data_IF_283546276469
#
_entry.id   IF_283546276469
#
_cell.length_a   1.000
_cell.length_b   1.000
_cell.length_c   1.000
_cell.angle_alpha   90.00
_cell.angle_beta   90.00
_cell.angle_gamma   90.00
#
_symmetry.space_group_name_H-M   'P 1'
#
loop_
_entity.id
_entity.type
_entity.pdbx_description
1 polymer ?
#
# COMPACT_ATOMS: atom_id res chain seq x y z
N UNK A 1 -19.25 -22.52 14.32
CA UNK A 1 -18.68 -22.16 15.15
C UNK A 1 -17.34 -22.04 14.79
N UNK A 2 -17.01 -20.65 14.58
CA UNK A 2 -15.43 -20.58 14.25
C UNK A 2 -14.33 -21.07 15.34
N UNK A 3 -13.58 -22.01 14.81
CA UNK A 3 -12.36 -22.49 15.65
C UNK A 3 -11.33 -21.52 15.69
N UNK A 4 -11.30 -20.63 16.83
CA UNK A 4 -10.06 -20.36 16.94
C UNK A 4 -8.80 -21.03 16.91
N UNK A 5 -8.03 -20.05 15.76
CA UNK A 5 -6.60 -20.79 15.14
C UNK A 5 -5.84 -21.45 16.63
N UNK A 6 -5.43 -22.48 16.18
CA UNK A 6 -3.89 -22.81 17.61
C UNK A 6 -3.32 -22.12 17.34
N UNK A 7 -2.75 -21.41 18.69
CA UNK A 7 -1.28 -20.94 18.94
C UNK A 7 -0.65 -22.44 18.69
N UNK A 8 0.45 -21.31 17.76
CA UNK A 8 1.83 -22.11 17.79
C UNK A 8 3.02 -21.37 18.31
N UNK A 9 3.76 -22.41 18.41
CA UNK A 9 5.58 -21.38 18.09
C UNK A 9 5.63 -20.02 18.29
N UNK A 10 6.43 -19.05 18.21
CA UNK A 10 6.92 -18.47 17.45
C UNK A 10 7.60 -18.63 16.50
N UNK A 11 9.12 -18.97 17.13
CA UNK A 11 9.85 -19.55 16.37
C UNK A 11 9.46 -20.40 15.24
N UNK A 12 8.73 -21.34 15.34
CA UNK A 12 8.19 -21.96 14.37
C UNK A 12 7.47 -21.36 12.96
N UNK A 13 6.52 -20.56 13.66
CA UNK A 13 5.55 -19.39 12.79
C UNK A 13 6.68 -18.72 11.82
N UNK A 14 7.62 -18.02 12.55
CA UNK A 14 8.35 -17.25 12.03
C UNK A 14 9.83 -17.90 10.88
N UNK A 15 9.74 -19.27 10.72
CA UNK A 15 10.38 -20.00 9.75
C UNK A 15 9.30 -20.26 8.96
N UNK A 16 8.12 -21.09 9.29
CA UNK A 16 6.92 -21.09 8.24
C UNK A 16 6.48 -20.02 7.38
N UNK A 17 6.85 -18.35 7.60
CA UNK A 17 6.48 -17.58 7.32
C UNK A 17 7.62 -16.93 6.24
N UNK A 18 8.91 -17.97 6.31
CA UNK A 18 9.85 -17.52 5.75
C UNK A 18 10.85 -16.65 6.16
N UNK A 19 10.63 -15.70 7.30
CA UNK A 19 11.63 -14.56 7.85
C UNK A 19 12.36 -15.04 8.77
N UNK A 20 12.68 -16.35 8.59
CA UNK A 20 14.07 -17.23 8.94
C UNK A 20 14.57 -17.97 8.72
N UNK A 21 15.56 -18.56 8.15
CA UNK A 21 16.11 -19.78 7.32
C UNK A 21 15.53 -21.21 8.24
N UNK A 22 15.66 -21.37 9.63
CA UNK A 22 15.98 -21.80 10.55
C UNK A 22 15.46 -21.02 11.98
N UNK A 23 14.94 -21.89 13.58
CA UNK A 23 14.69 -21.59 14.21
C UNK A 23 15.55 -20.90 14.99
N UNK A 24 17.08 -21.68 15.12
CA UNK A 24 18.13 -20.71 16.08
C UNK A 24 18.23 -19.52 15.19
N UNK A 25 18.09 -18.93 14.01
CA UNK A 25 17.99 -18.01 13.35
C UNK A 25 17.43 -17.14 14.48
N UNK A 26 15.65 -17.59 14.38
CA UNK A 26 14.72 -17.11 15.04
C UNK A 26 15.14 -16.84 15.96
N UNK A 27 15.78 -17.56 17.06
CA UNK A 27 15.94 -17.16 18.56
C UNK A 27 16.89 -16.30 18.40
N UNK A 28 17.98 -16.31 17.98
CA UNK A 28 19.14 -15.45 17.77
C UNK A 28 18.78 -13.85 17.72
N UNK A 29 17.32 -13.68 16.93
CA UNK A 29 16.65 -12.65 16.70
C UNK A 29 15.88 -12.17 17.76
N UNK A 30 15.12 -12.93 18.38
CA UNK A 30 14.42 -12.69 19.88
C UNK A 30 15.18 -12.22 20.42
N UNK A 31 16.62 -13.38 21.09
CA UNK A 31 17.36 -12.96 22.01
C UNK A 31 18.02 -11.44 21.90
N UNK A 32 18.08 -11.37 20.93
CA UNK A 32 18.64 -9.59 20.23
C UNK A 32 17.93 -8.80 20.40
N UNK A 33 16.31 -8.73 21.00
CA UNK A 33 15.08 -8.17 20.92
C UNK A 33 14.83 -7.40 19.36
N UNK A 34 15.00 -8.18 18.35
CA UNK A 34 14.52 -8.10 16.96
C UNK A 34 13.29 -8.12 16.73
N UNK A 35 12.64 -8.99 17.43
CA UNK A 35 11.03 -9.32 17.20
C UNK A 35 10.23 -8.59 18.36
N UNK A 36 8.93 -8.68 17.66
CA UNK A 36 7.80 -8.06 19.07
C UNK A 36 6.87 -8.57 17.81
N UNK A 37 5.45 -9.54 19.33
CA UNK A 37 4.02 -9.57 18.53
C UNK A 37 3.88 -8.76 19.22
N UNK A 38 2.12 -8.72 18.57
CA UNK A 38 1.40 -7.28 19.07
C UNK A 38 2.06 -6.25 19.70
N UNK A 39 3.32 -5.22 18.97
CA UNK A 39 4.10 -4.12 19.92
C UNK A 39 4.76 -4.38 21.14
N UNK A 40 4.49 -6.03 21.02
CA UNK A 40 5.95 -6.14 22.62
C UNK A 40 6.86 -6.76 22.60
N UNK A 41 7.92 -6.81 22.59
CA UNK A 41 9.00 -7.24 22.22
C UNK A 41 9.02 -8.85 23.68
N UNK A 42 9.42 -10.33 22.68
CA UNK A 42 8.94 -11.36 23.12
C UNK A 42 10.39 -11.87 23.74
N UNK A 43 9.80 -12.17 25.12
CA UNK A 43 10.97 -12.82 25.68
C UNK A 43 11.48 -14.57 26.03
N UNK A 44 10.59 -14.71 24.50
CA UNK A 44 11.34 -16.66 24.36
C UNK A 44 10.49 -16.44 23.27
N UNK A 45 11.58 -17.39 22.36
CA UNK A 45 11.27 -17.80 21.08
C UNK A 45 10.14 -18.81 21.06
N UNK A 46 10.00 -19.46 21.87
CA UNK A 46 9.27 -20.83 22.45
C UNK A 46 7.79 -19.99 22.95
N UNK A 47 7.68 -19.26 22.73
CA UNK A 47 5.96 -18.69 23.04
C UNK A 47 5.12 -18.88 22.07
N UNK A 48 4.01 -18.87 22.98
CA UNK A 48 3.01 -19.47 21.97
C UNK A 48 2.33 -18.51 21.32
N UNK A 49 2.13 -17.92 20.07
CA UNK A 49 1.31 -17.17 19.39
C UNK A 49 0.04 -17.31 18.35
N UNK A 50 -0.81 -16.67 17.94
CA UNK A 50 -1.82 -16.82 17.12
C UNK A 50 -0.75 -16.75 15.59
N UNK A 51 -1.16 -17.56 14.70
CA UNK A 51 -0.94 -17.52 13.25
C UNK A 51 -1.09 -16.27 12.84
N UNK A 52 -2.21 -15.27 13.30
CA UNK A 52 -2.37 -14.27 12.85
C UNK A 52 -1.84 -12.73 13.65
N UNK A 53 -1.28 -13.18 14.53
CA UNK A 53 -0.26 -12.46 15.18
C UNK A 53 0.22 -11.27 14.11
N UNK A 54 0.14 -9.95 14.76
CA UNK A 54 0.88 -8.74 13.88
C UNK A 54 2.59 -9.05 14.52
N UNK A 55 3.79 -9.33 13.89
CA UNK A 55 5.10 -9.61 14.12
C UNK A 55 5.84 -8.35 13.58
N UNK A 56 6.27 -7.82 14.28
CA UNK A 56 7.50 -7.12 13.58
C UNK A 56 9.15 -7.51 14.17
N UNK A 57 9.73 -7.56 13.24
CA UNK A 57 11.22 -7.51 13.07
C UNK A 57 12.05 -6.47 12.40
N UNK A 58 12.66 -6.31 13.95
CA UNK A 58 14.10 -4.82 13.63
C UNK A 58 14.85 -5.17 12.82
N UNK A 59 14.81 -4.36 11.80
CA UNK A 59 15.93 -4.47 11.09
C UNK A 59 15.61 -5.57 9.88
N UNK A 60 14.44 -6.10 9.67
CA UNK A 60 13.77 -6.44 8.30
C UNK A 60 12.68 -5.77 8.20
N UNK A 61 12.48 -4.70 7.49
CA UNK A 61 11.82 -4.34 6.47
C UNK A 61 10.94 -5.33 5.73
N UNK A 62 9.70 -5.27 6.06
CA UNK A 62 8.79 -5.92 4.92
C UNK A 62 9.05 -5.18 4.07
N UNK A 63 8.32 -3.82 3.62
CA UNK A 63 9.14 -3.60 2.07
C UNK A 63 10.03 -2.55 2.18
N UNK A 64 10.65 -1.79 0.93
CA UNK A 64 11.73 -0.83 0.98
C UNK A 64 11.05 0.41 2.02
N UNK A 65 9.52 0.69 2.05
CA UNK A 65 9.25 1.54 2.78
C UNK A 65 7.99 1.12 3.37
N UNK A 66 7.37 2.15 4.21
CA UNK A 66 6.01 1.76 4.88
C UNK A 66 5.09 1.98 4.67
N UNK A 67 5.23 2.77 3.21
CA UNK A 67 4.14 2.78 1.85
C UNK A 67 3.71 1.44 2.21
N UNK A 68 4.05 0.16 1.18
CA UNK A 68 3.37 -0.74 1.61
C UNK A 68 2.96 -1.60 2.39
N UNK A 69 3.32 -0.91 4.12
CA UNK A 69 2.10 -1.49 4.80
C UNK A 69 0.96 -1.14 4.66
N UNK A 70 1.00 0.39 3.89
CA UNK A 70 -0.94 1.13 3.59
C UNK A 70 -1.19 -0.12 2.63
N UNK A 71 -0.59 0.03 1.18
CA UNK A 71 -1.04 -1.00 0.46
C UNK A 71 -1.26 -2.39 0.83
N UNK A 72 -0.72 -3.30 1.53
CA UNK A 72 -1.17 -4.52 2.15
C UNK A 72 -1.99 -4.56 3.32
N UNK A 73 -2.48 -3.40 3.52
CA UNK A 73 -3.70 -3.23 4.67
C UNK A 73 -4.98 -3.06 3.74
N UNK A 74 -4.67 -2.71 2.66
CA UNK A 74 -5.94 -2.17 1.21
C UNK A 74 -5.78 -3.66 0.58
N UNK A 75 -4.90 -4.34 0.52
CA UNK A 75 -4.82 -5.50 -0.17
C UNK A 75 -5.87 -6.92 0.56
N UNK A 76 -5.51 -6.91 2.02
CA UNK A 76 -6.15 -7.46 3.07
C UNK A 76 -7.51 -7.26 3.34
N UNK A 77 -7.80 -6.11 3.71
CA UNK A 77 -8.85 -5.06 3.85
C UNK A 77 -10.77 -5.86 2.54
N UNK A 78 -9.84 -5.38 1.69
CA UNK A 78 -10.52 -5.54 -0.05
C UNK A 78 -10.49 -7.25 -0.11
N UNK A 79 -9.74 -7.48 0.28
CA UNK A 79 -9.73 -9.45 0.33
C UNK A 79 -8.86 -9.13 -1.47
N UNK A 80 -8.13 -7.99 -2.45
CA UNK A 80 -7.98 -7.88 -3.33
C UNK A 80 -6.55 -9.11 -4.00
N UNK A 81 -6.90 -10.00 -4.68
CA UNK A 81 -5.76 -10.67 -5.42
C UNK A 81 -5.33 -9.74 -6.36
N UNK A 82 -3.90 -9.86 -6.18
CA UNK A 82 -2.58 -9.52 -7.42
C UNK A 82 -2.06 -10.10 -8.40
N UNK A 83 -2.36 -11.50 -7.94
CA UNK A 83 -1.25 -12.69 -8.38
C UNK A 83 -2.11 -12.07 -10.36
N UNK A 84 -0.90 -12.35 -10.86
CA UNK A 84 -0.48 -12.49 -12.09
C UNK A 84 -1.21 -11.08 -13.10
N UNK A 85 -1.38 -9.90 -12.05
CA UNK A 85 -2.05 -8.62 -12.51
C UNK A 85 -1.06 -7.88 -13.16
N UNK A 86 -1.35 -6.99 -14.09
CA UNK A 86 -0.58 -6.12 -14.65
C UNK A 86 -0.99 -5.18 -13.87
N UNK A 87 -0.57 -4.20 -13.35
CA UNK A 87 -0.53 -3.37 -12.30
C UNK A 87 0.36 -1.69 -12.63
N UNK A 88 0.04 -0.60 -11.93
CA UNK A 88 0.51 0.87 -12.37
C UNK A 88 0.14 1.08 -11.01
N UNK A 89 1.51 1.75 -10.73
CA UNK A 89 2.11 2.49 -9.66
C UNK A 89 2.04 4.09 -9.66
N UNK A 90 1.42 4.88 -9.25
CA UNK A 90 1.31 6.14 -9.78
C UNK A 90 1.93 6.93 -8.16
N UNK A 91 3.39 7.77 -8.16
CA UNK A 91 4.02 8.09 -6.93
C UNK A 91 4.43 7.07 -6.46
N UNK A 92 5.75 6.25 -7.38
CA UNK A 92 6.06 5.25 -6.65
C UNK A 92 7.23 5.73 -5.58
N UNK A 93 7.41 6.48 -5.90
CA UNK A 93 9.07 7.24 -4.67
C UNK A 93 10.05 6.13 -4.72
N UNK A 94 10.55 5.65 -2.88
CA UNK A 94 11.12 4.33 -3.12
C UNK A 94 10.26 3.25 -3.16
N UNK A 95 9.28 2.99 -3.69
CA UNK A 95 8.75 1.67 -4.67
C UNK A 95 8.31 0.91 -3.32
N UNK A 96 7.57 1.51 -2.40
CA UNK A 96 6.78 0.91 -1.21
C UNK A 96 5.43 -0.01 -1.91
N UNK A 97 4.67 0.52 -2.28
CA UNK A 97 3.45 0.14 -3.22
C UNK A 97 4.05 -0.98 -4.30
N UNK A 98 5.32 -0.49 -5.37
CA UNK A 98 5.41 -1.61 -5.95
C UNK A 98 5.89 -2.77 -5.31
N UNK A 99 6.93 -2.61 -4.60
CA UNK A 99 7.50 -4.22 -3.32
C UNK A 99 6.27 -4.68 -2.94
N UNK A 100 5.23 -3.68 -2.44
CA UNK A 100 3.98 -4.92 -1.99
C UNK A 100 3.36 -5.79 -3.34
N UNK A 101 2.79 -4.73 -4.20
CA UNK A 101 2.61 -5.41 -5.66
C UNK A 101 3.23 -6.51 -5.69
N UNK A 102 4.47 -6.48 -6.19
CA UNK A 102 5.55 -7.56 -6.08
C UNK A 102 5.88 -8.91 -5.34
N UNK A 103 5.55 -8.66 -4.23
CA UNK A 103 5.36 -9.62 -3.04
C UNK A 103 3.87 -10.18 -3.35
N UNK A 104 2.94 -9.49 -3.70
CA UNK A 104 1.87 -10.13 -3.70
C UNK A 104 1.04 -10.77 -5.19
N UNK A 105 2.60 -11.14 -6.05
CA UNK A 105 2.71 -11.67 -7.38
C UNK A 105 2.47 -11.33 -8.57
N UNK A 106 2.12 -9.63 -8.67
CA UNK A 106 1.74 -9.00 -9.49
C UNK A 106 3.03 -9.79 -10.77
N UNK A 107 2.33 -9.48 -11.68
CA UNK A 107 3.19 -10.35 -12.90
C UNK A 107 4.40 -9.02 -13.69
N UNK A 108 3.52 -8.06 -13.46
CA UNK A 108 3.94 -7.02 -14.19
C UNK A 108 3.90 -5.51 -13.11
N UNK A 109 4.58 -4.64 -13.20
CA UNK A 109 4.52 -3.29 -12.20
C UNK A 109 4.87 -2.20 -13.10
N UNK A 110 4.08 -0.90 -13.66
CA UNK A 110 5.14 0.02 -14.14
C UNK A 110 4.91 1.24 -13.05
N UNK A 111 6.13 1.58 -12.36
CA UNK A 111 6.31 2.59 -11.39
C UNK A 111 6.66 3.83 -12.18
N UNK A 112 5.53 4.86 -11.53
CA UNK A 112 5.40 5.70 -11.95
C UNK A 112 6.06 7.10 -11.12
N UNK A 113 6.93 7.78 -11.33
CA UNK A 113 7.14 9.26 -10.67
C UNK A 113 7.28 9.96 -10.98
N UNK A 114 7.11 11.38 -10.63
CA UNK A 114 7.91 12.86 -11.36
C UNK A 114 9.56 12.76 -11.01
N UNK A 115 9.97 12.24 -9.80
CA UNK A 115 11.13 12.71 -9.26
C UNK A 115 11.90 11.53 -10.03
N UNK A 116 13.17 11.54 -9.41
CA UNK A 116 14.13 10.37 -10.31
C UNK A 116 15.69 9.74 -9.06
N UNK A 117 15.68 8.81 -9.60
CA UNK A 117 16.40 7.88 -8.58
C UNK A 117 15.87 8.07 -6.86
N UNK A 118 14.84 7.70 -7.03
CA UNK A 118 14.47 7.50 -5.58
C UNK A 118 13.82 5.80 -5.29
N UNK A 119 13.72 5.17 -6.17
CA UNK A 119 13.47 4.33 -6.65
C UNK A 119 14.25 2.73 -5.68
N UNK A 120 14.19 2.62 -4.79
CA UNK A 120 15.33 1.33 -4.41
C UNK A 120 15.45 0.16 -4.69
N UNK A 121 16.81 0.09 -5.15
CA UNK A 121 17.99 -0.53 -6.31
C UNK A 121 17.56 -2.24 -6.06
N UNK A 122 17.02 -2.97 -5.72
CA UNK A 122 16.32 -4.04 -5.72
C UNK A 122 14.96 -3.82 -6.07
N UNK A 123 14.11 -3.01 -6.16
CA UNK A 123 13.07 -2.83 -7.08
C UNK A 123 12.93 -2.52 -8.32
N UNK A 124 14.16 -1.76 -8.63
CA UNK A 124 14.83 -0.98 -9.88
C UNK A 124 15.32 -2.47 -10.84
N UNK A 125 16.14 -3.43 -9.84
CA UNK A 125 16.29 -4.48 -10.72
C UNK A 125 15.46 -5.97 -10.71
N UNK A 126 14.46 -5.62 -10.67
CA UNK A 126 13.48 -6.36 -11.20
C UNK A 126 12.39 -6.89 -12.01
N UNK A 127 13.07 -7.74 -12.57
CA UNK A 127 12.59 -8.12 -14.50
C UNK A 127 10.99 -7.99 -14.23
N UNK A 128 10.31 -7.47 -13.66
CA UNK A 128 8.41 -7.72 -13.68
C UNK A 128 8.61 -6.23 -13.50
N UNK A 129 9.62 -5.15 -12.86
CA UNK A 129 9.21 -3.86 -13.16
C UNK A 129 9.77 -2.71 -14.34
N UNK A 130 8.94 -2.00 -14.78
CA UNK A 130 9.10 -0.68 -15.89
C UNK A 130 9.28 0.62 -14.87
N UNK A 131 10.21 1.09 -15.32
CA UNK A 131 10.82 2.34 -14.14
C UNK A 131 10.27 3.69 -14.93
N UNK A 132 9.57 4.44 -14.88
CA UNK A 132 9.06 6.04 -15.79
C UNK A 132 9.36 6.83 -14.81
N UNK A 133 10.66 7.13 -14.40
CA UNK A 133 11.10 8.39 -13.65
C UNK A 133 11.26 9.50 -14.53
N UNK A 134 10.58 11.15 -14.12
CA UNK A 134 10.88 12.11 -14.02
C UNK A 134 8.97 12.57 -15.05
N UNK A 135 8.57 11.49 -14.84
CA UNK A 135 7.45 11.06 -15.81
C UNK A 135 5.88 11.79 -14.77
N UNK A 136 5.06 12.70 -15.45
CA UNK A 136 4.18 13.04 -14.65
C UNK A 136 2.55 12.61 -15.39
N UNK A 137 1.89 11.84 -14.44
CA UNK A 137 0.62 11.36 -15.19
C UNK A 137 0.00 11.74 -15.68
N UNK A 138 -0.09 13.48 -16.08
CA UNK A 138 -0.93 13.93 -16.79
C UNK A 138 -0.69 14.32 -18.36
N UNK A 139 0.65 14.02 -18.24
CA UNK A 139 1.30 13.98 -19.73
C UNK A 139 2.10 12.78 -19.94
N UNK A 140 1.66 11.39 -19.32
CA UNK A 140 2.17 10.19 -19.75
C UNK A 140 1.34 9.37 -20.72
N UNK A 141 1.71 9.05 -21.72
CA UNK A 141 1.49 8.54 -22.84
C UNK A 141 1.05 6.90 -22.13
N UNK A 142 -0.53 6.07 -22.24
CA UNK A 142 -1.01 5.40 -21.93
C UNK A 142 -0.27 4.14 -22.15
N UNK A 143 0.21 4.15 -23.70
CA UNK A 143 0.27 2.93 -24.49
C UNK A 143 1.30 2.80 -24.26
N UNK A 144 2.63 3.74 -23.69
CA UNK A 144 4.05 3.45 -23.30
C UNK A 144 4.18 2.95 -22.05
N UNK A 145 3.36 3.17 -20.91
CA UNK A 145 3.58 2.87 -19.62
C UNK A 145 2.90 1.43 -19.49
N UNK A 146 2.21 0.87 -20.79
CA UNK A 146 1.81 -0.72 -21.49
C UNK A 146 -0.16 -0.70 -20.64
N UNK A 147 -0.71 0.63 -20.82
CA UNK A 147 -2.27 0.52 -20.26
C UNK A 147 -2.89 -0.38 -21.57
N UNK A 148 -4.10 -0.97 -20.76
CA UNK A 148 -4.52 -1.08 -19.71
C UNK A 148 -4.50 -1.76 -18.67
N UNK A 149 -4.54 -1.00 -17.59
CA UNK A 149 -4.07 -2.12 -16.41
C UNK A 149 -5.28 -3.16 -15.61
N UNK A 150 -4.43 -3.90 -14.81
CA UNK A 150 -5.63 -4.73 -14.20
C UNK A 150 -5.95 -4.13 -13.07
N UNK A 151 -5.34 -3.42 -12.52
CA UNK A 151 -4.68 -2.75 -11.10
C UNK A 151 -3.88 -1.62 -11.30
N UNK A 152 -4.86 -0.56 -10.45
CA UNK A 152 -4.25 0.90 -10.72
C UNK A 152 -3.78 1.44 -8.81
N UNK A 153 -2.88 1.73 -8.88
CA UNK A 153 -2.22 2.49 -6.96
C UNK A 153 -1.64 3.59 -7.08
N UNK A 154 -1.87 4.06 -6.11
CA UNK A 154 -1.65 5.48 -6.06
C UNK A 154 -1.37 6.17 -4.69
N UNK A 155 -0.21 6.73 -4.57
CA UNK A 155 0.13 7.44 -3.22
C UNK A 155 1.06 8.54 -3.78
N UNK A 156 0.43 9.79 -4.16
CA UNK A 156 0.77 11.02 -4.51
C UNK A 156 1.07 12.07 -3.11
N UNK A 157 2.05 12.58 -3.67
CA UNK A 157 1.90 14.23 -2.44
C UNK A 157 1.57 15.23 -3.06
N UNK A 158 1.40 16.39 -2.28
CA UNK A 158 1.42 17.91 -2.34
C UNK A 158 -0.13 17.84 -3.94
N UNK A 159 -1.00 17.13 -3.95
CA UNK A 159 -2.00 16.94 -5.26
C UNK A 159 -3.11 16.34 -4.74
N UNK A 160 -4.59 16.83 -4.74
CA UNK A 160 -5.47 15.81 -4.35
C UNK A 160 -5.28 14.83 -5.29
N UNK A 161 -6.15 13.67 -4.82
CA UNK A 161 -6.88 12.50 -5.62
C UNK A 161 -7.50 12.74 -6.69
N UNK A 162 -9.01 13.69 -5.98
CA UNK A 162 -9.78 14.10 -6.73
C UNK A 162 -9.60 14.85 -8.16
N UNK A 163 -8.46 15.68 -7.87
CA UNK A 163 -7.98 16.21 -9.67
C UNK A 163 -7.46 15.66 -10.39
N UNK A 164 -7.31 13.75 -10.19
CA UNK A 164 -6.55 13.29 -10.63
C UNK A 164 -7.42 12.54 -11.44
N UNK A 165 -8.73 12.07 -10.71
CA UNK A 165 -9.66 10.51 -11.10
C UNK A 165 -9.98 11.28 -12.55
N UNK A 166 -10.06 11.97 -13.22
CA UNK A 166 -10.28 12.03 -14.77
C UNK A 166 -9.57 11.67 -15.79
N UNK A 167 -7.66 11.21 -15.28
CA UNK A 167 -6.66 10.75 -16.22
C UNK A 167 -7.23 9.20 -15.59
N UNK A 168 -7.56 8.54 -14.78
CA UNK A 168 -7.57 7.07 -14.64
C UNK A 168 -8.15 6.44 -15.68
N UNK A 169 -9.16 6.71 -16.80
CA UNK A 169 -9.80 6.19 -17.23
C UNK A 169 -8.88 6.02 -18.72
N UNK A 170 -8.05 7.04 -18.96
CA UNK A 170 -6.91 6.60 -20.00
C UNK A 170 -6.54 5.29 -20.13
N UNK A 171 -6.12 4.66 -18.92
CA UNK A 171 -5.07 3.73 -18.20
C UNK A 171 -5.82 2.41 -17.79
N UNK A 172 -7.33 2.65 -18.00
CA UNK A 172 -7.98 1.42 -17.71
C UNK A 172 -9.13 0.81 -18.29
N UNK A 173 -9.41 -0.18 -18.54
CA UNK A 173 -10.52 -1.49 -18.86
C UNK A 173 -11.44 -1.29 -18.22
N UNK A 174 -12.97 -2.15 -18.78
CA UNK A 174 -13.96 -2.50 -18.05
C UNK A 174 -13.45 -3.74 -16.92
N UNK A 175 -13.60 -3.11 -15.58
CA UNK A 175 -12.77 -4.06 -14.49
C UNK A 175 -11.76 -3.82 -14.17
N UNK A 176 -11.30 -2.97 -14.25
CA UNK A 176 -9.82 -2.45 -13.93
C UNK A 176 -10.47 -1.80 -12.26
N UNK A 177 -9.84 -2.73 -11.44
CA UNK A 177 -9.11 -2.05 -10.13
C UNK A 177 -8.41 -0.80 -9.36
N UNK A 178 -9.06 0.14 -9.06
CA UNK A 178 -8.73 1.78 -8.29
C UNK A 178 -8.48 1.25 -6.77
N UNK A 179 -7.19 1.36 -6.46
CA UNK A 179 -6.61 1.63 -5.22
C UNK A 179 -5.96 2.83 -5.01
N UNK A 180 -6.71 3.78 -3.87
CA UNK A 180 -6.00 5.35 -3.90
C UNK A 180 -5.76 5.74 -2.94
N UNK A 181 -4.45 5.92 -2.66
CA UNK A 181 -4.28 6.75 -1.10
C UNK A 181 -5.07 8.34 -1.00
N UNK A 182 -6.33 8.41 -0.24
CA UNK A 182 -6.58 9.83 0.07
C UNK A 182 -5.95 10.18 1.04
N UNK A 183 -5.33 11.00 1.03
CA UNK A 183 -5.00 12.14 2.41
C UNK A 183 -5.43 13.61 2.37
N UNK A 184 -6.57 13.53 3.43
CA UNK A 184 -7.20 14.92 3.82
C UNK A 184 -6.52 16.42 3.66
N UNK A 185 -5.10 16.48 4.03
CA UNK A 185 -4.41 17.76 4.17
C UNK A 185 -4.13 17.96 2.66
N UNK A 186 -4.16 17.18 1.60
CA UNK A 186 -4.18 17.61 0.20
C UNK A 186 -5.26 17.39 -0.73
N UNK A 187 -6.60 17.33 0.08
CA UNK A 187 -7.82 17.37 -0.18
C UNK A 187 -8.85 18.69 -0.02
N UNK A 188 -8.03 18.93 1.01
CA UNK A 188 -8.89 19.89 1.89
C UNK A 188 -8.24 21.28 1.64
N UNK A 189 -9.04 22.69 2.44
CA UNK A 189 -8.57 24.29 1.96
C UNK A 189 -7.37 24.27 2.90
N UNK A 190 -6.51 25.05 2.72
CA UNK A 190 -5.29 25.14 3.63
C UNK A 190 -5.67 25.85 5.52
N UNK A 191 -6.56 26.41 4.94
CA UNK A 191 -7.56 26.90 6.31
C UNK A 191 -7.98 25.47 7.65
N UNK A 192 -8.32 24.55 6.84
CA UNK A 192 -8.77 23.55 7.45
C UNK A 192 -7.80 22.17 7.92
N UNK A 193 -5.84 22.87 7.69
CA UNK A 193 -5.33 22.35 8.48
C UNK A 193 -4.54 23.17 9.67
N UNK A 194 -3.99 22.25 10.56
CA UNK A 194 -3.22 22.78 11.77
C UNK A 194 -2.04 22.28 11.11
N UNK A 195 -1.29 23.21 10.84
CA UNK A 195 0.08 23.00 10.47
C UNK A 195 0.66 21.65 9.64
N UNK A 196 -0.09 21.45 8.50
CA UNK A 196 -0.23 20.35 8.07
C UNK A 196 -1.02 19.14 8.26
N UNK A 197 -1.62 18.91 9.48
CA UNK A 197 -2.42 17.94 9.92
C UNK A 197 -4.27 18.10 10.25
N UNK A 198 -5.11 17.56 9.46
CA UNK A 198 -6.08 17.44 9.56
C UNK A 198 -6.78 17.06 10.62
N UNK A 199 -7.47 17.85 11.51
CA UNK A 199 -7.80 16.73 13.03
C UNK A 199 -9.46 16.98 12.88
N UNK A 200 -10.07 17.96 12.17
CA UNK A 200 -11.27 17.78 12.16
C UNK A 200 -11.66 15.98 11.23
N UNK A 201 -12.32 15.15 11.98
CA UNK A 201 -13.22 14.27 11.75
C UNK A 201 -13.98 14.35 10.48
N UNK A 202 -15.09 15.50 10.40
CA UNK A 202 -15.46 15.94 9.25
C UNK A 202 -15.20 16.59 8.23
N UNK A 203 -13.77 17.57 8.03
CA UNK A 203 -13.33 17.31 7.31
C UNK A 203 -13.11 15.68 6.51
N UNK A 204 -12.07 15.24 7.37
CA UNK A 204 -11.09 13.87 6.76
C UNK A 204 -12.48 13.25 6.01
N UNK A 205 -13.69 12.90 6.16
CA UNK A 205 -14.96 12.64 6.11
C UNK A 205 -15.29 12.89 4.72
N UNK A 206 -15.76 14.06 4.67
CA UNK A 206 -15.62 15.15 3.33
C UNK A 206 -14.71 14.99 2.50
N UNK A 207 -13.57 14.52 2.57
CA UNK A 207 -12.17 14.86 1.47
C UNK A 207 -12.99 13.30 1.14
N UNK A 208 -12.57 12.45 1.91
CA UNK A 208 -12.75 10.76 1.07
C UNK A 208 -13.92 10.74 0.65
N UNK A 209 -15.28 11.62 0.68
CA UNK A 209 -16.89 11.34 0.09
C UNK A 209 -16.61 12.36 -1.06
N UNK A 210 -15.71 13.50 -1.25
CA UNK A 210 -15.19 14.31 -2.21
C UNK A 210 -14.16 13.56 -3.62
N UNK A 211 -13.51 12.82 -3.01
CA UNK A 211 -12.82 12.11 -3.80
C UNK A 211 -13.71 10.23 -4.69
N UNK A 212 -14.48 10.20 -3.87
CA UNK A 212 -15.30 9.29 -4.20
C UNK A 212 -15.96 9.17 -5.29
N UNK A 213 -16.64 11.04 -4.98
CA UNK A 213 -17.72 10.97 -6.13
C UNK A 213 -16.92 11.43 -7.60
N UNK A 214 -15.76 12.05 -7.08
CA UNK A 214 -14.50 12.33 -8.74
C UNK A 214 -14.41 10.79 -9.27
N UNK A 215 -13.95 9.83 -8.53
CA UNK A 215 -13.84 8.98 -9.64
C UNK A 215 -15.15 8.12 -9.62
N UNK A 216 -16.81 8.70 -9.22
CA UNK A 216 -17.78 8.58 -9.92
C UNK A 216 -18.03 8.83 -11.19
N UNK A 217 -17.61 10.29 -11.29
CA UNK A 217 -17.83 11.02 -12.34
C UNK A 217 -16.82 10.68 -13.76
N UNK A 218 -15.69 10.05 -12.69
CA UNK A 218 -14.57 9.10 -14.13
C UNK A 218 -14.84 7.76 -14.40
N UNK A 219 -16.15 7.53 -14.15
CA UNK A 219 -16.96 6.40 -14.52
C UNK A 219 -15.82 4.80 -13.23
N UNK A 220 -15.44 5.19 -12.03
CA UNK A 220 -15.28 3.99 -11.47
C UNK A 220 -16.62 4.24 -10.35
N UNK A 221 -16.79 2.68 -10.44
CA UNK A 221 -17.91 2.30 -9.10
C UNK A 221 -16.87 2.09 -7.52
N UNK A 222 -16.83 2.87 -6.71
CA UNK A 222 -16.33 2.82 -5.41
C UNK A 222 -16.90 1.68 -4.80
N UNK A 223 -16.23 0.71 -3.87
CA UNK A 223 -16.88 -0.32 -3.13
C UNK A 223 -16.07 -0.62 -2.06
N UNK A 224 -14.96 0.23 -1.51
CA UNK A 224 -14.70 0.13 0.06
C UNK A 224 -14.31 1.50 -0.30
N UNK A 225 -14.16 1.51 1.38
CA UNK A 225 -13.19 2.39 2.18
C UNK A 225 -12.40 2.28 3.30
N UNK A 226 -11.47 2.16 3.71
CA UNK A 226 -10.43 1.87 4.89
C UNK A 226 -9.95 2.88 5.32
N UNK A 227 -9.48 3.24 7.17
CA UNK A 227 -8.47 4.32 7.26
C UNK A 227 -7.24 3.09 6.81
N UNK A 228 -6.29 3.74 6.88
CA UNK A 228 -4.89 3.64 6.46
C UNK A 228 -4.52 2.69 7.76
N UNK A 229 -3.61 1.74 7.96
CA UNK A 229 -3.47 1.27 9.12
C UNK A 229 -2.14 1.48 9.62
N UNK A 230 -1.59 2.48 9.00
CA UNK A 230 -0.34 3.98 9.42
C UNK A 230 -0.65 5.01 9.30
N UNK A 231 -0.36 5.87 9.87
CA UNK A 231 -0.72 7.71 9.74
C UNK A 231 0.82 8.10 8.57
N UNK A 232 0.31 9.51 8.13
CA UNK A 232 1.26 9.96 7.84
C UNK A 232 2.41 10.18 8.58
N UNK A 233 3.38 10.53 7.77
CA UNK A 233 4.72 11.14 8.11
C UNK A 233 4.67 11.88 9.43
N UNK A 234 3.58 13.03 9.42
CA UNK A 234 3.46 14.17 10.04
C UNK A 234 2.08 13.88 11.35
N UNK A 235 1.41 12.75 11.17
CA UNK A 235 0.32 12.13 11.99
C UNK A 235 -0.85 12.57 11.37
N UNK A 236 -1.05 13.00 9.89
CA UNK A 236 -2.28 12.58 9.52
C UNK A 236 -3.02 11.25 9.18
N UNK A 237 -4.24 11.32 9.63
CA UNK A 237 -5.26 10.10 8.93
C UNK A 237 -5.44 9.87 8.00
N UNK A 238 -4.80 8.44 6.75
CA UNK A 238 -5.13 8.92 5.64
C UNK A 238 -5.96 7.57 5.32
N UNK A 239 -6.25 7.38 3.76
CA UNK A 239 -7.69 6.44 3.67
C UNK A 239 -7.04 5.93 2.55
N UNK A 240 -7.54 4.71 2.30
CA UNK A 240 -7.42 3.78 0.94
C UNK A 240 -8.80 3.49 0.66
N UNK A 241 -9.30 4.14 -0.81
CA UNK A 241 -10.19 3.75 -1.38
C UNK A 241 -10.33 2.74 -1.96
N UNK A 242 -11.33 1.65 -2.71
CA UNK A 242 -10.81 1.39 -3.66
C UNK A 242 -12.25 1.58 -4.05
N UNK A 243 -12.02 1.12 -5.75
CA UNK A 243 -13.14 1.30 -6.90
C UNK A 243 -12.88 0.49 -7.85
N UNK A 244 -13.92 0.03 -9.42
CA UNK A 244 -13.84 -0.69 -10.18
C UNK A 244 -14.28 0.09 -11.40
N UNK A 245 -13.85 0.36 -12.43
CA UNK A 245 -14.52 0.83 -13.68
C UNK A 245 -15.09 0.32 -14.23
N UNK A 246 -16.29 0.85 -14.68
CA UNK A 246 -17.44 0.34 -15.14
C UNK A 246 -17.57 0.67 -16.28
N UNK A 247 -17.11 1.26 -17.52
CA UNK A 247 -17.56 1.68 -18.95
C UNK A 247 -16.05 1.29 -19.78
#
# INVERSE_FOLDING_TARGET
MNKKPKKQRLDDLLVEQGAFPDRDAALRAVMAREVRVDDVYVASAAQLVRPDADIFLKGRKQFVSRGGRKLQGALDAFSQDVAGMNCLDIGSSTGGFTDCLLQAGAARVAALDVNYGQLAWKIRQDARVNVFERTNIKEADPALLGAPFDLIVIDVSFIGLASLAPLFPHFSRPGTVFIGLVKPQFESAHDETDRGVVRDEAVRRRTVEEVGAALADAGFGVTGTIESPITGPEGNVEYLVRAVFRK
#
